data_IF_370433966448
#
_entry.id   IF_370433966448
#
_cell.length_a   1.000
_cell.length_b   1.000
_cell.length_c   1.000
_cell.angle_alpha   90.00
_cell.angle_beta   90.00
_cell.angle_gamma   90.00
#
_symmetry.space_group_name_H-M   'P 1'
#
loop_
_entity.id
_entity.type
_entity.pdbx_description
1 polymer ?
#
# COMPACT_ATOMS: atom_id res chain seq x y z
N UNK A 1 29.71 20.14 -55.89
CA UNK A 1 28.98 19.07 -56.48
C UNK A 1 27.67 19.04 -57.02
N UNK A 2 27.21 18.39 -57.72
CA UNK A 2 25.23 18.53 -58.08
C UNK A 2 25.04 17.20 -57.74
N UNK A 3 24.60 16.90 -56.75
CA UNK A 3 23.81 15.84 -56.16
C UNK A 3 22.38 15.83 -56.91
N UNK A 4 22.26 14.32 -57.66
CA UNK A 4 20.68 13.87 -58.42
C UNK A 4 20.42 13.73 -57.56
N UNK A 5 19.20 13.88 -57.33
CA UNK A 5 18.35 13.06 -56.23
C UNK A 5 17.49 12.22 -57.54
N UNK A 6 17.79 10.78 -56.78
CA UNK A 6 16.41 10.11 -57.97
C UNK A 6 15.34 10.01 -57.28
N UNK A 7 14.66 10.20 -58.47
CA UNK A 7 13.06 10.26 -58.90
C UNK A 7 12.02 9.37 -58.54
N UNK A 8 12.76 7.90 -58.13
CA UNK A 8 12.30 6.91 -57.74
C UNK A 8 12.53 6.62 -56.38
N UNK A 9 13.12 7.05 -55.27
CA UNK A 9 13.14 7.01 -53.91
C UNK A 9 11.83 7.54 -52.94
N UNK A 10 11.31 7.75 -53.18
CA UNK A 10 10.43 9.01 -52.68
C UNK A 10 9.02 8.42 -52.37
N UNK A 11 8.64 7.53 -53.15
CA UNK A 11 7.85 6.37 -53.38
C UNK A 11 7.68 5.27 -52.64
N UNK A 12 9.36 5.04 -52.03
CA UNK A 12 9.34 4.13 -50.71
C UNK A 12 9.18 4.76 -49.60
N UNK A 13 9.48 5.78 -49.07
CA UNK A 13 9.22 6.30 -47.51
C UNK A 13 7.60 6.80 -47.33
N UNK A 14 7.14 7.19 -47.99
CA UNK A 14 5.75 7.53 -47.86
C UNK A 14 4.44 6.37 -47.59
N UNK A 15 4.95 5.38 -47.74
CA UNK A 15 4.33 4.08 -47.30
C UNK A 15 4.53 3.44 -45.61
N UNK A 16 5.88 3.87 -45.44
CA UNK A 16 6.67 3.73 -44.20
C UNK A 16 6.36 4.81 -43.15
N UNK A 17 6.06 6.08 -43.65
CA UNK A 17 5.27 6.75 -42.90
C UNK A 17 3.88 7.17 -42.43
N UNK A 18 3.18 6.56 -43.44
CA UNK A 18 1.74 6.23 -42.95
C UNK A 18 1.77 4.70 -42.19
N UNK A 19 2.77 3.86 -42.16
CA UNK A 19 2.27 2.28 -41.50
C UNK A 19 2.96 3.14 -40.00
N UNK A 20 3.71 4.07 -39.69
CA UNK A 20 3.89 4.95 -38.47
C UNK A 20 2.97 5.65 -37.95
N UNK A 21 2.27 6.09 -38.57
CA UNK A 21 0.74 7.05 -38.22
C UNK A 21 -0.33 6.28 -38.08
N UNK A 22 -0.57 5.22 -38.39
CA UNK A 22 -1.30 4.25 -38.23
C UNK A 22 -1.22 3.65 -36.91
N UNK A 23 0.17 3.50 -36.70
CA UNK A 23 0.37 2.72 -35.31
C UNK A 23 -0.01 3.58 -33.75
N UNK A 24 0.46 4.73 -34.16
CA UNK A 24 -0.17 5.93 -33.10
C UNK A 24 -1.55 6.42 -32.86
N UNK A 25 -2.38 5.97 -33.97
CA UNK A 25 -3.84 6.30 -33.80
C UNK A 25 -4.53 4.97 -32.84
N UNK A 26 -4.12 3.72 -33.17
CA UNK A 26 -4.17 2.41 -32.56
C UNK A 26 -3.72 2.73 -30.77
N UNK A 27 -3.15 3.17 -30.52
CA UNK A 27 -2.43 3.56 -29.03
C UNK A 27 -3.60 4.46 -28.07
N UNK A 28 -4.76 5.08 -28.70
CA UNK A 28 -5.24 5.81 -28.02
C UNK A 28 -6.95 5.26 -27.50
N UNK A 29 -7.51 3.92 -28.02
CA UNK A 29 -8.67 3.55 -27.93
C UNK A 29 -8.42 2.21 -27.03
N UNK A 30 -7.84 2.40 -25.56
CA UNK A 30 -7.79 1.16 -24.85
C UNK A 30 -8.66 2.22 -23.77
N UNK A 31 -10.01 2.34 -23.53
CA UNK A 31 -10.60 3.08 -21.88
C UNK A 31 -11.71 1.80 -22.45
N UNK A 32 -11.57 0.77 -21.98
CA UNK A 32 -12.52 -0.48 -22.38
C UNK A 32 -12.61 -1.10 -20.69
N UNK A 33 -13.23 -0.60 -20.05
CA UNK A 33 -14.97 -1.09 -19.82
C UNK A 33 -14.90 -2.95 -19.27
N UNK A 34 -14.29 -2.60 -17.93
CA UNK A 34 -14.94 -4.00 -17.51
C UNK A 34 -14.55 -3.99 -15.77
N UNK A 35 -15.94 -4.20 -15.12
CA UNK A 35 -17.12 -4.99 -15.76
C UNK A 35 -18.37 -4.81 -14.66
N UNK A 36 -18.97 -3.67 -15.34
CA UNK A 36 -20.72 -3.58 -14.75
C UNK A 36 -21.42 -5.11 -15.29
N UNK A 37 -21.14 -5.96 -15.12
CA UNK A 37 -21.92 -7.26 -14.50
C UNK A 37 -22.81 -7.81 -13.30
N UNK A 38 -24.12 -7.14 -12.73
CA UNK A 38 -24.89 -7.82 -11.32
C UNK A 38 -25.20 -8.49 -12.71
N UNK A 39 -25.66 -10.03 -12.10
CA UNK A 39 -26.31 -10.97 -11.37
C UNK A 39 -26.08 -12.07 -10.87
N UNK A 40 -26.24 -12.18 -9.72
CA UNK A 40 -25.95 -14.09 -9.17
C UNK A 40 -25.59 -14.92 -9.73
N UNK A 41 -24.61 -15.45 -8.55
CA UNK A 41 -24.69 -16.92 -8.28
C UNK A 41 -24.55 -17.02 -6.53
N UNK A 42 -25.76 -17.70 -5.99
CA UNK A 42 -25.69 -17.67 -4.70
C UNK A 42 -25.32 -19.43 -4.67
N UNK A 43 -25.40 -20.14 -3.79
CA UNK A 43 -24.72 -21.15 -2.78
C UNK A 43 -23.35 -21.12 -3.06
N UNK A 44 -22.98 -21.92 -1.35
CA UNK A 44 -22.90 -22.32 -0.52
C UNK A 44 -22.54 -21.72 0.59
N UNK A 45 -23.72 -22.21 1.83
CA UNK A 45 -23.26 -22.46 3.03
C UNK A 45 -23.28 -23.29 3.43
N UNK A 46 -21.65 -23.98 3.46
CA UNK A 46 -21.40 -24.81 3.88
C UNK A 46 -20.92 -25.20 5.61
N UNK A 47 -21.68 -25.06 7.14
CA UNK A 47 -21.48 -25.40 7.82
C UNK A 47 -21.50 -26.47 8.70
N UNK A 48 -20.62 -27.30 8.13
CA UNK A 48 -20.07 -28.78 9.57
C UNK A 48 -18.48 -28.53 9.98
N UNK A 49 -18.48 -29.03 10.91
CA UNK A 49 -18.17 -28.73 12.38
C UNK A 49 -17.55 -29.94 13.45
N UNK A 50 -16.42 -29.97 13.68
CA UNK A 50 -15.85 -30.58 14.64
C UNK A 50 -15.63 -29.63 15.55
N UNK A 51 -15.97 -29.49 16.79
CA UNK A 51 -15.91 -30.56 18.12
C UNK A 51 -14.19 -30.82 18.28
N UNK A 52 -13.12 -29.96 18.80
CA UNK A 52 -13.45 -29.95 20.96
C UNK A 52 -12.50 -30.94 21.15
N UNK A 53 -11.29 -30.68 21.74
CA UNK A 53 -11.43 -31.28 23.50
C UNK A 53 -10.14 -30.23 23.56
N UNK A 54 -10.32 -29.47 24.78
CA UNK A 54 -9.26 -29.71 25.78
C UNK A 54 -9.55 -30.71 27.16
N UNK A 55 -8.27 -30.81 27.42
CA UNK A 55 -8.25 -31.25 28.85
C UNK A 55 -7.09 -30.67 29.49
N UNK A 56 -6.90 -30.51 30.65
CA UNK A 56 -5.37 -29.94 31.33
C UNK A 56 -5.33 -30.60 32.27
N UNK A 57 -4.21 -30.79 32.80
CA UNK A 57 -3.82 -30.81 33.95
C UNK A 57 -2.50 -31.37 34.73
N UNK A 58 -1.64 -30.73 35.31
CA UNK A 58 -0.69 -31.56 36.33
C UNK A 58 0.68 -32.00 36.01
N UNK A 59 1.97 -32.35 36.87
CA UNK A 59 2.33 -31.54 37.77
C UNK A 59 3.82 -32.08 38.04
N UNK A 60 4.70 -31.59 38.44
CA UNK A 60 5.18 -30.48 38.90
C UNK A 60 6.98 -30.49 39.24
N UNK A 61 7.43 -28.95 39.77
CA UNK A 61 8.50 -29.07 40.23
C UNK A 61 10.13 -28.74 39.52
N UNK A 62 10.98 -28.07 39.82
CA UNK A 62 11.39 -27.06 40.60
C UNK A 62 12.95 -26.78 39.95
N UNK A 63 12.98 -24.86 40.11
CA UNK A 63 13.85 -24.22 39.58
C UNK A 63 13.69 -23.14 39.90
N UNK A 64 14.01 -21.99 41.05
CA UNK A 64 13.55 -20.50 41.72
C UNK A 64 15.15 -19.77 41.16
N UNK A 65 14.62 -19.00 40.14
CA UNK A 65 15.74 -17.72 40.11
C UNK A 65 14.65 -16.46 39.46
N UNK A 66 15.24 -15.41 40.38
CA UNK A 66 13.64 -14.20 40.28
C UNK A 66 14.47 -13.46 38.43
N UNK A 67 12.72 -13.33 38.02
CA UNK A 67 12.71 -12.49 37.09
C UNK A 67 11.42 -12.26 36.85
N UNK A 68 10.83 -11.08 37.46
CA UNK A 68 9.12 -11.24 37.06
C UNK A 68 9.04 -10.56 35.70
N UNK A 69 9.65 -10.99 35.07
CA UNK A 69 8.26 -10.75 34.02
C UNK A 69 7.43 -12.16 33.38
N UNK A 70 6.35 -11.69 33.55
CA UNK A 70 4.91 -12.77 33.34
C UNK A 70 4.66 -12.31 31.51
N UNK A 71 5.48 -13.10 31.11
CA UNK A 71 5.66 -13.08 29.74
C UNK A 71 3.95 -13.88 29.14
N UNK A 72 2.89 -12.72 29.44
CA UNK A 72 1.73 -12.81 28.65
C UNK A 72 2.36 -12.06 27.43
N UNK A 73 2.61 -12.99 26.40
CA UNK A 73 2.13 -12.31 24.64
C UNK A 73 1.79 -11.44 24.52
N UNK A 74 2.15 -9.91 25.03
CA UNK A 74 1.02 -8.96 24.97
C UNK A 74 2.01 -8.11 23.23
N UNK A 75 1.13 -8.46 22.08
CA UNK A 75 1.25 -8.07 20.69
C UNK A 75 1.34 -6.59 21.36
N UNK A 76 2.47 -5.89 21.54
CA UNK A 76 2.53 -4.31 21.60
C UNK A 76 2.35 -3.65 20.36
N UNK A 77 0.90 -2.82 20.18
CA UNK A 77 0.88 -2.58 19.03
C UNK A 77 2.15 -1.17 18.96
N UNK A 78 2.02 -1.28 17.20
CA UNK A 78 3.10 -0.17 17.20
C UNK A 78 3.06 0.32 16.00
N UNK A 79 2.59 1.69 15.23
CA UNK A 79 2.62 2.86 14.24
C UNK A 79 3.84 2.98 13.64
N UNK A 80 3.64 3.26 12.33
CA UNK A 80 4.95 3.55 11.65
C UNK A 80 4.18 5.57 11.14
N UNK A 81 4.85 6.76 11.88
CA UNK A 81 4.39 7.94 11.35
C UNK A 81 5.82 8.32 10.51
N UNK A 82 5.24 9.65 9.47
CA UNK A 82 6.88 9.99 9.22
C UNK A 82 7.67 11.14 10.32
N UNK A 83 9.06 11.37 9.97
CA UNK A 83 9.76 12.13 11.02
C UNK A 83 9.08 13.40 10.20
N UNK A 84 9.11 14.42 11.29
CA UNK A 84 8.46 15.94 10.67
C UNK A 84 9.49 16.88 10.49
N UNK A 85 10.59 16.97 10.16
CA UNK A 85 12.11 17.20 9.95
C UNK A 85 11.77 16.48 8.51
N UNK A 86 11.23 15.68 8.10
CA UNK A 86 11.50 15.51 6.56
C UNK A 86 10.92 16.51 5.37
N UNK A 87 11.82 16.63 4.07
CA UNK A 87 11.23 17.42 2.80
C UNK A 87 9.93 17.43 2.70
N UNK A 88 8.70 17.94 2.57
CA UNK A 88 7.63 17.79 2.01
C UNK A 88 7.87 17.21 0.54
N UNK A 89 8.61 17.06 -0.12
CA UNK A 89 9.09 16.02 -1.43
C UNK A 89 9.11 14.53 -1.33
N UNK A 90 9.70 14.44 -0.04
CA UNK A 90 10.02 12.81 0.47
C UNK A 90 8.92 12.35 1.13
N UNK A 91 7.48 13.36 1.56
CA UNK A 91 6.78 12.96 2.53
C UNK A 91 5.66 12.76 1.29
N UNK A 92 5.53 13.41 0.10
CA UNK A 92 4.67 12.80 -0.66
C UNK A 92 4.95 11.66 -1.57
N UNK A 93 6.40 11.69 -2.40
CA UNK A 93 6.83 10.18 -2.65
C UNK A 93 6.72 9.04 -1.72
N UNK A 94 6.50 9.24 -0.39
CA UNK A 94 6.47 8.21 0.60
C UNK A 94 4.70 7.86 0.75
N UNK A 95 4.19 9.30 0.49
CA UNK A 95 2.57 8.36 0.26
C UNK A 95 2.25 8.09 -1.14
N UNK A 96 3.04 8.56 -2.14
CA UNK A 96 2.87 7.83 -3.75
C UNK A 96 3.00 6.56 -3.90
N UNK A 97 4.25 5.87 -2.86
CA UNK A 97 4.65 4.82 -2.53
C UNK A 97 3.55 3.78 -1.91
N UNK A 98 3.31 4.51 -0.86
CA UNK A 98 2.55 4.07 0.59
C UNK A 98 1.13 3.05 -0.17
N UNK A 99 0.63 4.20 -1.51
CA UNK A 99 -0.69 3.80 -1.71
C UNK A 99 -0.40 3.50 -3.17
N UNK A 100 0.56 2.64 -3.64
CA UNK A 100 0.20 2.02 -4.73
C UNK A 100 1.01 0.31 -4.32
N UNK A 101 0.75 0.66 -3.37
CA UNK A 101 0.50 -1.14 -3.43
C UNK A 101 -0.94 -1.87 -2.46
N UNK A 102 -1.25 -2.74 -3.46
CA UNK A 102 -2.98 -3.41 -3.58
C UNK A 102 -3.41 -3.34 -2.70
N UNK A 103 -2.99 -3.35 -1.12
CA UNK A 103 -3.89 -3.63 0.16
C UNK A 103 -3.91 -2.64 0.83
N UNK A 104 -3.46 -1.20 0.39
CA UNK A 104 -3.11 0.52 1.05
C UNK A 104 -4.43 1.28 0.42
N UNK A 105 -5.35 0.66 1.42
CA UNK A 105 -6.68 1.91 1.18
C UNK A 105 -6.40 3.56 1.52
N UNK A 106 -5.22 4.34 0.88
CA UNK A 106 -5.49 5.52 1.22
C UNK A 106 -6.41 6.61 1.23
N UNK A 107 -8.22 6.19 0.76
CA UNK A 107 -8.97 6.56 0.86
C UNK A 107 -9.56 7.89 1.68
N UNK A 108 -8.75 7.66 3.00
CA UNK A 108 -9.23 8.26 4.48
C UNK A 108 -8.27 9.16 4.65
N UNK A 109 -7.11 9.75 3.87
CA UNK A 109 -6.18 10.95 3.36
C UNK A 109 -6.74 11.51 2.03
N UNK A 110 -7.61 11.34 1.44
CA UNK A 110 -7.85 12.02 0.78
C UNK A 110 -8.97 12.91 1.09
N UNK A 111 -9.26 14.30 0.17
CA UNK A 111 -10.62 15.56 0.66
C UNK A 111 -11.64 14.71 1.20
N UNK A 112 -12.01 15.52 2.52
CA UNK A 112 -13.50 14.81 2.77
C UNK A 112 -13.15 13.18 3.38
N UNK A 113 -12.24 12.27 3.91
CA UNK A 113 -11.40 11.42 4.13
C UNK A 113 -11.37 11.89 5.45
N UNK A 114 -11.25 10.70 6.76
CA UNK A 114 -11.13 11.03 8.36
C UNK A 114 -10.02 11.78 8.62
N UNK A 115 -9.20 11.23 7.76
CA UNK A 115 -7.61 11.83 8.42
C UNK A 115 -7.30 12.61 7.48
N UNK A 116 -8.09 13.25 6.61
CA UNK A 116 -7.50 14.62 5.71
C UNK A 116 -6.90 15.92 6.49
N UNK A 117 -7.27 15.81 7.81
CA UNK A 117 -7.25 17.05 8.57
C UNK A 117 -6.59 16.56 9.35
N UNK A 118 -5.12 17.61 10.27
CA UNK A 118 -4.73 18.55 9.44
C UNK A 118 -4.13 18.06 7.84
N UNK A 119 -4.15 19.15 6.86
CA UNK A 119 -3.80 19.50 5.16
C UNK A 119 -2.62 19.69 5.51
N UNK A 120 -1.46 18.13 5.95
CA UNK A 120 -0.21 18.88 5.35
C UNK A 120 0.31 17.19 5.29
N UNK A 121 1.65 17.17 4.55
CA UNK A 121 2.36 16.69 4.01
C UNK A 121 2.88 15.43 5.15
N UNK A 122 3.13 15.80 6.25
CA UNK A 122 3.81 14.86 7.51
C UNK A 122 2.82 14.03 7.54
N UNK A 123 1.55 14.94 7.78
CA UNK A 123 0.00 13.95 8.01
C UNK A 123 -0.60 13.06 7.40
N UNK A 124 -0.29 13.54 6.02
CA UNK A 124 -0.68 12.16 4.89
C UNK A 124 0.52 11.27 4.88
N UNK A 125 1.35 11.59 4.98
CA UNK A 125 2.35 10.58 5.29
C UNK A 125 2.39 9.94 5.93
N UNK A 126 2.35 10.31 7.17
CA UNK A 126 2.06 9.41 8.42
C UNK A 126 1.54 8.40 8.31
N UNK A 127 0.12 8.70 7.96
CA UNK A 127 -0.98 7.86 8.11
C UNK A 127 -0.91 6.89 6.34
N UNK A 128 -0.56 7.16 5.47
CA UNK A 128 0.09 6.37 4.75
C UNK A 128 0.56 4.93 4.77
N UNK A 129 2.12 5.48 5.58
CA UNK A 129 3.02 4.74 5.95
C UNK A 129 3.12 4.23 7.11
N UNK A 130 1.81 4.20 8.03
CA UNK A 130 1.19 3.42 8.59
C UNK A 130 0.56 2.21 8.22
N UNK A 131 -0.17 2.51 7.17
CA UNK A 131 -1.07 1.46 5.98
C UNK A 131 0.19 0.15 5.68
N UNK A 132 1.11 0.97 4.83
CA UNK A 132 2.36 0.57 4.46
C UNK A 132 2.78 -0.75 5.77
N UNK A 133 3.31 0.07 6.54
CA UNK A 133 3.79 -0.76 7.60
C UNK A 133 3.15 -1.60 8.45
N UNK A 134 1.99 -1.50 8.73
CA UNK A 134 0.36 -2.62 9.11
C UNK A 134 0.30 -3.68 8.05
N UNK A 135 0.82 -3.71 6.84
CA UNK A 135 -0.17 -4.61 5.94
C UNK A 135 1.24 -5.89 5.64
N UNK A 136 2.65 -4.67 5.59
CA UNK A 136 3.77 -5.07 5.42
C UNK A 136 4.54 -6.22 6.37
N UNK A 137 3.56 -6.36 7.68
CA UNK A 137 3.94 -7.12 8.95
C UNK A 137 4.82 -6.52 10.32
N UNK A 138 4.65 -5.64 10.04
CA UNK A 138 5.20 -4.49 11.28
C UNK A 138 6.84 -4.57 11.64
N UNK A 139 7.75 -4.97 10.38
CA UNK A 139 8.60 -5.59 10.86
C UNK A 139 9.35 -3.81 10.54
N UNK A 140 10.83 -3.37 10.99
CA UNK A 140 11.41 -2.50 11.65
C UNK A 140 11.89 -1.37 10.38
N UNK A 141 12.16 -2.72 9.34
CA UNK A 141 12.75 -1.81 7.83
C UNK A 141 11.75 -1.71 7.12
N UNK A 142 10.48 -1.75 6.83
CA UNK A 142 8.84 -1.72 6.65
C UNK A 142 8.46 0.18 7.10
N UNK A 143 9.39 0.54 8.22
CA UNK A 143 8.98 1.65 8.75
C UNK A 143 10.26 2.45 8.30
N UNK A 144 11.35 2.41 7.52
CA UNK A 144 12.26 3.05 7.14
C UNK A 144 11.92 4.38 6.31
N UNK A 145 11.52 4.12 5.42
CA UNK A 145 11.58 4.87 4.55
C UNK A 145 12.63 5.97 3.84
N UNK A 146 13.77 5.35 3.49
CA UNK A 146 15.38 6.00 3.23
C UNK A 146 15.23 6.81 4.66
N UNK A 147 15.40 6.26 5.64
CA UNK A 147 15.29 6.81 6.79
C UNK A 147 14.70 8.13 7.22
N UNK A 148 13.46 8.16 6.62
CA UNK A 148 12.14 9.11 6.56
C UNK A 148 10.91 8.62 7.73
N UNK A 149 11.02 7.47 8.06
CA UNK A 149 9.82 6.89 9.19
C UNK A 149 10.12 6.86 10.74
N UNK A 150 9.61 6.83 11.42
CA UNK A 150 9.61 6.20 12.88
C UNK A 150 8.36 5.26 13.69
N UNK A 151 8.81 4.35 14.15
CA UNK A 151 8.17 3.53 14.99
C UNK A 151 7.76 4.20 16.01
N UNK A 152 6.57 4.16 16.76
CA UNK A 152 5.89 4.67 17.91
C UNK A 152 5.39 3.89 18.59
N UNK A 153 5.03 3.51 19.62
CA UNK A 153 4.26 2.38 20.79
C UNK A 153 3.42 3.18 21.07
N UNK A 154 3.40 4.79 21.23
CA UNK A 154 1.76 5.67 21.87
C UNK A 154 1.25 5.50 20.11
N UNK A 155 -0.10 5.63 20.57
CA UNK A 155 -1.46 5.41 19.27
C UNK A 155 -0.83 6.92 18.98
N UNK A 156 -0.83 7.20 17.68
CA UNK A 156 -0.74 8.25 16.82
C UNK A 156 -2.19 9.20 16.68
N UNK A 157 -3.55 8.34 16.50
CA UNK A 157 -4.89 8.66 16.27
C UNK A 157 -5.48 9.58 16.86
N UNK A 158 -6.17 10.61 16.56
CA UNK A 158 -6.99 11.52 17.25
C UNK A 158 -8.31 12.43 16.76
N UNK A 159 -9.07 12.69 17.27
CA UNK A 159 -10.63 12.95 16.98
C UNK A 159 -11.24 11.24 16.12
N UNK A 160 -11.13 12.37 14.99
CA UNK A 160 -11.61 11.25 13.86
C UNK A 160 -10.73 10.13 13.08
N UNK A 161 -9.18 10.80 12.73
CA UNK A 161 -8.46 10.07 12.34
C UNK A 161 -7.75 8.79 13.04
N UNK A 162 -8.23 7.45 13.07
CA UNK A 162 -7.88 6.17 13.65
C UNK A 162 -6.73 5.15 12.77
N UNK A 163 -5.57 5.26 13.59
CA UNK A 163 -4.43 4.82 12.99
C UNK A 163 -5.00 3.16 13.24
N UNK A 164 -4.60 2.24 12.56
CA UNK A 164 -4.75 0.62 12.36
C UNK A 164 -3.71 0.44 13.33
N UNK A 165 -3.63 -0.81 13.85
CA UNK A 165 -2.87 -1.14 14.79
C UNK A 165 -1.78 -1.77 15.07
#
# INVERSE_FOLDING_TARGET
MKMKIARGTLAIILPLALAFLLSFAACSESRTHVNEKRLQVAFSRSHLKGKKLQPAKADDKEAVLSSDRTEKGSTTNTWCIAKPSTNNDKLLHNVEYSCGEDNVDCHSIQLGGSCFHPNNAVSHASFAMNLFYQDSGKHPWNCDFNGTGLIVSDNPSFGKCQYPA
#
